data_IF_140868453193
#
_entry.id   IF_140868453193
#
_cell.length_a   1.000
_cell.length_b   1.000
_cell.length_c   1.000
_cell.angle_alpha   90.00
_cell.angle_beta   90.00
_cell.angle_gamma   90.00
#
_symmetry.space_group_name_H-M   'P 1'
#
loop_
_entity.id
_entity.type
_entity.pdbx_description
1 polymer ?
#
# COMPACT_ATOMS: atom_id res chain seq x y z
N UNK A 1 -9.01 -36.03 8.66
CA UNK A 1 -8.55 -34.49 8.15
C UNK A 1 -8.88 -34.07 6.52
N UNK A 2 -9.33 -32.72 6.43
CA UNK A 2 -9.95 -31.94 5.85
C UNK A 2 -8.86 -31.70 4.86
N UNK A 3 -8.55 -31.66 3.60
CA UNK A 3 -7.69 -31.47 2.59
C UNK A 3 -7.83 -29.98 2.65
N UNK A 4 -6.67 -29.50 2.91
CA UNK A 4 -6.07 -27.77 3.31
C UNK A 4 -6.39 -27.25 1.34
N UNK A 5 -7.34 -26.37 0.98
CA UNK A 5 -7.32 -25.70 -0.45
C UNK A 5 -6.22 -24.93 -0.86
N UNK A 6 -6.05 -25.66 -2.32
CA UNK A 6 -4.84 -25.43 -2.97
C UNK A 6 -5.31 -23.79 -3.30
N UNK A 7 -5.61 -22.97 -2.61
CA UNK A 7 -5.49 -21.18 -2.61
C UNK A 7 -4.15 -20.75 -2.39
N UNK A 8 -3.31 -21.37 -1.98
CA UNK A 8 -1.70 -21.02 -1.82
C UNK A 8 -1.12 -20.93 -3.72
N UNK A 9 -1.83 -21.89 -4.19
CA UNK A 9 -1.57 -22.03 -5.61
C UNK A 9 -2.11 -21.33 -6.45
N UNK A 10 -3.18 -20.77 -5.96
CA UNK A 10 -3.83 -19.73 -6.77
C UNK A 10 -3.36 -17.98 -6.45
N UNK A 11 -2.85 -18.01 -5.01
CA UNK A 11 -2.40 -16.86 -5.01
C UNK A 11 -0.77 -16.40 -5.69
N UNK A 12 -0.45 -17.75 -6.59
CA UNK A 12 0.95 -17.80 -7.09
C UNK A 12 1.15 -16.60 -8.21
N UNK A 13 2.19 -15.91 -8.20
CA UNK A 13 2.18 -14.23 -9.12
C UNK A 13 1.73 -14.79 -10.29
N UNK A 14 2.49 -16.12 -10.90
CA UNK A 14 1.72 -16.43 -12.64
C UNK A 14 0.55 -16.88 -12.70
N UNK A 15 -0.63 -16.90 -11.72
CA UNK A 15 -2.12 -17.23 -11.86
C UNK A 15 -2.50 -16.23 -11.65
N UNK A 16 -2.22 -15.14 -10.68
CA UNK A 16 -2.68 -14.02 -10.66
C UNK A 16 -2.76 -12.97 -12.02
N UNK A 17 -1.42 -12.94 -12.76
CA UNK A 17 -0.60 -12.10 -13.64
C UNK A 17 -2.00 -12.55 -14.88
N UNK A 18 -2.37 -13.68 -15.17
CA UNK A 18 -3.51 -14.08 -15.98
C UNK A 18 -4.78 -13.60 -15.86
N UNK A 19 -5.66 -13.42 -14.61
CA UNK A 19 -6.28 -12.57 -14.69
C UNK A 19 -6.36 -11.10 -15.36
N UNK A 20 -7.61 -10.98 -15.60
CA UNK A 20 -8.13 -9.64 -17.44
C UNK A 20 -7.80 -8.32 -16.84
N UNK A 21 -8.41 -8.34 -15.31
CA UNK A 21 -8.19 -6.88 -14.57
C UNK A 21 -7.06 -6.80 -13.34
N UNK A 22 -6.37 -5.69 -13.41
CA UNK A 22 -5.58 -4.93 -12.13
C UNK A 22 -6.35 -5.09 -10.61
N UNK A 23 -8.14 -5.13 -10.99
CA UNK A 23 -9.29 -5.07 -9.79
C UNK A 23 -9.11 -6.01 -9.68
N UNK A 24 -9.34 -7.04 -10.49
CA UNK A 24 -9.64 -8.31 -10.10
C UNK A 24 -8.13 -9.34 -9.43
N UNK A 25 -6.89 -8.99 -9.53
CA UNK A 25 -5.66 -9.08 -9.22
C UNK A 25 -5.63 -8.72 -7.79
N UNK A 26 -5.73 -7.78 -7.69
CA UNK A 26 -5.77 -6.95 -6.21
C UNK A 26 -7.00 -7.84 -5.50
N UNK A 27 -8.25 -7.79 -5.83
CA UNK A 27 -8.79 -8.35 -4.54
C UNK A 27 -8.97 -9.64 -4.70
N UNK A 28 -8.47 -10.38 -5.88
CA UNK A 28 -7.76 -11.96 -5.26
C UNK A 28 -6.66 -12.51 -4.10
N UNK A 29 -5.99 -11.14 -4.52
CA UNK A 29 -4.80 -11.49 -3.00
C UNK A 29 -5.48 -10.83 -2.01
N UNK A 30 -6.17 -9.82 -1.91
CA UNK A 30 -6.46 -8.92 -0.27
C UNK A 30 -7.92 -10.22 0.04
N UNK A 31 -8.28 -10.72 -0.57
CA UNK A 31 -9.82 -11.10 -0.39
C UNK A 31 -9.27 -12.78 -0.05
N UNK A 32 -7.64 -13.70 -0.92
CA UNK A 32 -7.41 -14.45 0.07
C UNK A 32 -6.43 -14.45 1.01
N UNK A 33 -5.60 -13.73 0.80
CA UNK A 33 -4.79 -13.26 2.13
C UNK A 33 -6.09 -13.28 3.64
N UNK A 34 -7.40 -12.55 3.83
CA UNK A 34 -8.14 -12.30 4.37
C UNK A 34 -8.95 -13.49 4.87
N UNK A 35 -9.12 -14.72 4.19
CA UNK A 35 -9.72 -15.56 3.91
C UNK A 35 -8.31 -16.65 4.90
N UNK A 36 -7.21 -16.59 4.26
CA UNK A 36 -6.46 -17.86 5.34
C UNK A 36 -5.60 -16.48 6.65
N UNK A 37 -6.28 -15.97 6.94
CA UNK A 37 -5.94 -15.17 8.19
C UNK A 37 -7.31 -15.57 9.09
N UNK A 38 -7.94 -17.00 9.21
CA UNK A 38 -9.23 -16.97 10.48
C UNK A 38 -7.86 -17.78 11.06
N UNK A 39 -6.47 -17.78 11.41
CA UNK A 39 -5.52 -18.04 12.45
C UNK A 39 -4.54 -17.52 12.05
N UNK A 40 -4.01 -16.26 12.88
CA UNK A 40 -3.21 -15.74 13.58
C UNK A 40 -2.89 -16.10 14.69
N UNK A 41 -1.67 -16.34 15.29
CA UNK A 41 -1.27 -16.42 16.55
C UNK A 41 -1.11 -15.12 17.15
N UNK A 42 -0.73 -14.01 16.49
CA UNK A 42 -1.03 -12.81 17.04
C UNK A 42 -2.39 -11.93 16.61
N UNK A 43 -3.15 -11.78 18.04
CA UNK A 43 -4.04 -10.91 18.25
C UNK A 43 -3.84 -9.72 17.65
N UNK A 44 -4.23 -9.26 16.48
CA UNK A 44 -4.91 -8.29 15.70
C UNK A 44 -6.16 -7.65 16.15
N UNK A 45 -6.44 -6.53 16.94
CA UNK A 45 -7.21 -5.86 16.77
C UNK A 45 -9.23 -6.71 16.34
N UNK A 46 -9.69 -6.98 16.84
CA UNK A 46 -10.85 -7.66 17.11
C UNK A 46 -12.13 -6.01 17.35
N UNK A 47 -12.17 -5.92 15.90
CA UNK A 47 -13.30 -5.05 16.40
C UNK A 47 -14.75 -5.39 16.70
N UNK A 48 -14.74 -5.49 18.49
CA UNK A 48 -15.33 -5.58 18.86
C UNK A 48 -15.98 -4.73 19.77
N UNK A 49 -17.04 -3.33 19.30
CA UNK A 49 -18.00 -2.77 19.95
C UNK A 49 -17.42 -1.62 20.90
N UNK A 50 -17.62 -0.90 20.77
CA UNK A 50 -17.32 0.69 22.00
C UNK A 50 -18.49 0.47 22.76
N UNK A 51 -17.09 0.44 23.87
CA UNK A 51 -18.10 -0.16 25.16
C UNK A 51 -18.42 1.04 25.68
N UNK A 52 -19.65 1.68 26.33
CA UNK A 52 -20.05 2.54 27.52
C UNK A 52 -19.11 2.38 28.56
N UNK A 53 -18.39 3.28 28.94
CA UNK A 53 -17.95 3.45 30.43
C UNK A 53 -19.12 4.43 31.37
N UNK A 54 -19.37 3.62 32.35
CA UNK A 54 -19.91 5.03 33.43
C UNK A 54 -19.04 6.43 34.00
N UNK A 55 -20.00 7.91 33.81
CA UNK A 55 -19.64 9.00 33.91
C UNK A 55 -19.11 8.80 34.71
N UNK A 56 -17.36 9.64 35.02
CA UNK A 56 -16.76 9.58 36.18
C UNK A 56 -17.15 11.34 36.45
N UNK A 57 -16.28 12.11 37.50
CA UNK A 57 -16.83 12.94 37.70
C UNK A 57 -14.97 13.36 37.20
N UNK A 58 -15.13 14.76 36.18
CA UNK A 58 -13.98 15.30 35.20
C UNK A 58 -14.32 14.62 33.65
N UNK A 59 -15.29 14.09 33.65
CA UNK A 59 -15.41 13.74 31.87
C UNK A 59 -16.64 14.96 31.46
N UNK A 60 -16.16 14.91 30.14
CA UNK A 60 -16.78 16.23 29.13
C UNK A 60 -18.39 15.33 28.90
N UNK A 61 -19.40 16.25 29.19
CA UNK A 61 -20.93 16.33 29.32
C UNK A 61 -21.11 16.28 27.53
N UNK A 62 -20.27 16.71 26.91
CA UNK A 62 -20.70 16.59 25.75
C UNK A 62 -20.37 15.00 25.07
N UNK A 63 -20.15 14.04 25.53
CA UNK A 63 -19.80 12.61 25.18
C UNK A 63 -20.81 12.13 25.74
N UNK A 64 -21.63 12.36 26.69
CA UNK A 64 -23.17 11.62 27.39
C UNK A 64 -23.75 11.34 26.60
N UNK A 65 -24.25 9.89 26.39
CA UNK A 65 -24.96 8.81 25.84
C UNK A 65 -26.48 9.37 26.25
N UNK A 66 -27.17 10.04 25.89
CA UNK A 66 -28.82 10.46 25.97
C UNK A 66 -29.60 9.50 25.48
N UNK A 67 -29.61 8.81 24.43
CA UNK A 67 -30.17 7.64 24.31
C UNK A 67 -30.40 6.22 25.05
N UNK A 68 -28.92 5.88 25.52
CA UNK A 68 -28.59 5.19 26.87
C UNK A 68 -29.30 5.99 28.17
N UNK A 69 -29.03 7.11 28.36
CA UNK A 69 -29.52 7.72 29.52
C UNK A 69 -31.20 7.53 29.50
N UNK A 70 -31.89 7.80 28.77
CA UNK A 70 -33.26 7.90 28.83
C UNK A 70 -34.10 6.30 28.70
N UNK A 71 -32.85 5.26 28.27
CA UNK A 71 -32.89 3.92 28.92
C UNK A 71 -33.11 3.25 30.28
N UNK A 72 -31.52 4.20 30.86
CA UNK A 72 -31.29 3.51 31.81
C UNK A 72 -31.34 4.35 33.06
N UNK A 73 -31.44 5.40 33.17
CA UNK A 73 -31.34 6.90 33.93
C UNK A 73 -29.95 6.85 34.19
N UNK A 74 -28.70 6.25 33.82
CA UNK A 74 -27.54 5.73 34.22
C UNK A 74 -26.46 6.51 33.08
N UNK A 75 -25.86 7.43 33.68
CA UNK A 75 -25.12 8.17 32.67
C UNK A 75 -23.47 7.16 32.30
N UNK A 76 -23.56 7.51 30.97
CA UNK A 76 -22.75 6.64 30.33
C UNK A 76 -22.01 7.52 28.96
N UNK A 77 -20.60 7.44 29.28
CA UNK A 77 -19.92 8.50 28.23
C UNK A 77 -19.73 7.46 26.80
N UNK A 78 -20.07 7.97 25.88
CA UNK A 78 -19.54 7.41 24.06
C UNK A 78 -17.96 7.38 24.08
N UNK A 79 -17.13 6.48 24.43
CA UNK A 79 -15.90 5.96 23.85
C UNK A 79 -15.89 6.13 22.42
N UNK A 80 -15.96 6.98 21.60
CA UNK A 80 -15.20 6.61 20.15
C UNK A 80 -14.03 6.36 20.10
N UNK A 81 -13.39 5.14 19.70
CA UNK A 81 -12.37 5.10 19.09
C UNK A 81 -12.03 6.00 18.22
N UNK A 82 -10.52 6.80 17.85
CA UNK A 82 -10.43 7.42 16.83
C UNK A 82 -10.16 6.89 15.67
N UNK A 83 -10.88 6.36 14.97
CA UNK A 83 -10.89 6.17 13.63
C UNK A 83 -10.28 7.04 13.03
N UNK A 84 -8.76 6.82 13.17
CA UNK A 84 -7.73 8.33 12.21
C UNK A 84 -8.19 7.76 10.79
N UNK A 85 -9.17 8.00 10.25
CA UNK A 85 -9.17 7.81 8.33
C UNK A 85 -7.58 7.94 7.93
N UNK A 86 -7.24 6.55 7.86
CA UNK A 86 -5.62 7.03 7.55
C UNK A 86 -5.20 7.80 6.30
N UNK A 87 -5.11 8.40 5.93
CA UNK A 87 -4.53 9.03 4.56
C UNK A 87 -2.73 8.52 3.99
N UNK A 88 -2.95 7.87 2.41
CA UNK A 88 -1.63 6.80 2.44
C UNK A 88 -1.48 7.48 0.87
N UNK A 89 -0.27 7.19 0.60
CA UNK A 89 0.54 7.41 -0.86
C UNK A 89 0.97 6.40 -1.01
N UNK A 90 0.74 5.78 -2.52
CA UNK A 90 1.18 5.21 -3.30
C UNK A 90 2.51 5.58 -3.93
N UNK A 91 3.81 5.50 -3.94
CA UNK A 91 4.56 5.65 -4.69
C UNK A 91 5.12 4.57 -5.37
N UNK A 92 4.94 4.52 -6.76
CA UNK A 92 5.19 3.44 -7.75
C UNK A 92 6.38 3.93 -8.63
N UNK A 93 7.43 3.15 -9.36
CA UNK A 93 8.32 3.47 -10.31
C UNK A 93 8.33 2.72 -11.55
N UNK A 94 8.13 3.06 -12.37
CA UNK A 94 7.59 3.19 -13.87
C UNK A 94 8.93 2.99 -14.42
N UNK A 95 10.21 3.21 -14.32
CA UNK A 95 11.33 3.21 -14.26
C UNK A 95 11.95 2.19 -15.71
N UNK A 96 12.81 1.95 -16.41
CA UNK A 96 12.92 1.12 -17.01
C UNK A 96 13.70 -0.36 -16.45
N UNK A 97 14.62 0.08 -15.06
CA UNK A 97 14.82 -1.15 -14.76
C UNK A 97 13.99 -1.81 -14.05
N UNK A 98 12.52 -1.73 -13.82
CA UNK A 98 11.61 -1.85 -13.40
C UNK A 98 10.64 -3.07 -14.34
N UNK A 99 11.43 -2.93 -15.52
CA UNK A 99 10.71 -3.91 -17.14
C UNK A 99 11.64 -5.28 -16.99
N UNK A 100 12.72 -5.39 -16.12
CA UNK A 100 13.49 -6.64 -15.76
C UNK A 100 12.63 -7.60 -15.59
N UNK A 101 12.55 -8.93 -16.00
CA UNK A 101 12.41 -10.26 -15.83
C UNK A 101 13.21 -11.35 -16.74
N UNK A 102 14.13 -11.94 -15.65
CA UNK A 102 14.95 -13.09 -15.80
C UNK A 102 13.87 -14.25 -16.41
N UNK A 103 14.25 -15.34 -16.00
CA UNK A 103 13.10 -16.68 -16.50
C UNK A 103 11.45 -16.62 -15.90
N UNK A 104 11.51 -15.96 -14.93
CA UNK A 104 10.05 -15.59 -14.64
C UNK A 104 8.90 -14.82 -15.78
N UNK A 105 7.27 -15.62 -16.01
CA UNK A 105 6.35 -14.94 -16.68
C UNK A 105 6.42 -13.29 -16.62
N UNK A 106 6.51 -12.71 -15.39
CA UNK A 106 6.21 -11.50 -15.13
C UNK A 106 7.25 -10.74 -14.80
N UNK A 107 7.11 -9.25 -15.16
CA UNK A 107 8.37 -8.57 -14.70
C UNK A 107 8.20 -7.44 -13.44
N UNK A 108 9.10 -7.20 -12.59
CA UNK A 108 9.16 -6.19 -11.77
C UNK A 108 8.36 -5.23 -11.74
N UNK A 109 7.60 -4.43 -12.15
CA UNK A 109 6.59 -4.03 -12.85
C UNK A 109 5.44 -4.63 -12.97
N UNK A 110 5.45 -5.27 -13.14
CA UNK A 110 3.86 -5.94 -13.21
C UNK A 110 3.57 -6.59 -12.04
N UNK A 111 4.44 -7.17 -11.35
CA UNK A 111 4.23 -7.80 -9.53
C UNK A 111 3.78 -6.36 -9.12
N UNK A 112 4.63 -5.29 -9.30
CA UNK A 112 4.95 -4.06 -8.63
C UNK A 112 3.50 -3.55 -8.56
N UNK A 113 2.40 -3.50 -10.12
CA UNK A 113 1.16 -3.01 -10.35
C UNK A 113 0.39 -3.71 -9.85
N UNK A 114 0.19 -4.79 -9.18
CA UNK A 114 0.04 -5.98 -8.45
C UNK A 114 -0.25 -5.26 -7.23
N UNK A 115 1.12 -5.37 -6.45
CA UNK A 115 1.04 -4.70 -5.25
C UNK A 115 0.50 -3.57 -4.43
N UNK A 116 0.98 -2.63 -5.03
CA UNK A 116 0.32 -1.42 -5.60
C UNK A 116 -1.41 -1.48 -5.21
N UNK A 117 -1.92 -2.51 -6.11
CA UNK A 117 -2.97 -2.05 -6.26
C UNK A 117 -3.93 -2.74 -5.15
N UNK A 118 -3.44 -4.03 -4.47
CA UNK A 118 -3.38 -4.69 -3.98
C UNK A 118 -3.74 -3.56 -2.23
N UNK A 119 -2.57 -3.27 -2.43
CA UNK A 119 -2.82 -2.05 -0.91
C UNK A 119 -4.13 -0.64 -1.43
N UNK A 120 -4.06 0.06 -2.65
CA UNK A 120 -5.08 0.50 -2.88
C UNK A 120 -6.16 -0.13 -2.71
N UNK A 121 -6.68 -0.97 -2.90
CA UNK A 121 -8.22 -2.03 -3.24
C UNK A 121 -8.10 -1.99 -1.57
N UNK A 122 -7.23 -2.45 -0.63
CA UNK A 122 -6.95 -2.92 0.78
C UNK A 122 -7.70 -1.70 1.89
N UNK A 123 -7.10 -0.42 1.71
CA UNK A 123 -6.92 0.85 2.01
C UNK A 123 -8.14 1.54 2.04
N UNK A 124 -8.59 1.53 0.64
CA UNK A 124 -10.12 2.22 0.00
C UNK A 124 -11.10 1.31 0.90
N UNK A 125 -11.33 -0.02 0.58
CA UNK A 125 -12.03 -0.75 1.39
C UNK A 125 -12.37 -0.79 2.88
N UNK A 126 -11.41 -0.33 3.94
CA UNK A 126 -11.16 0.46 4.79
C UNK A 126 -11.61 1.36 5.21
N UNK A 127 -12.08 2.41 4.16
CA UNK A 127 -12.70 3.58 4.06
C UNK A 127 -11.28 4.82 4.32
N UNK A 128 -10.16 4.48 3.96
CA UNK A 128 -9.03 5.34 4.22
C UNK A 128 -8.96 5.76 3.25
N UNK A 129 -8.28 6.84 2.68
CA UNK A 129 -7.92 7.82 1.58
C UNK A 129 -6.64 7.75 1.28
N UNK A 130 -6.60 7.08 -0.12
CA UNK A 130 -5.39 6.68 -0.98
C UNK A 130 -5.27 7.85 -2.25
N UNK A 131 -3.94 8.10 -2.11
CA UNK A 131 -3.44 8.71 -3.34
C UNK A 131 -2.01 7.65 -4.23
N UNK A 132 -2.08 8.31 -4.99
CA UNK A 132 -1.45 7.85 -6.01
C UNK A 132 -0.30 8.85 -6.41
N UNK A 133 1.07 8.46 -6.89
CA UNK A 133 2.19 8.71 -7.47
C UNK A 133 3.25 7.99 -8.45
N UNK A 134 3.44 8.09 -9.50
CA UNK A 134 4.07 7.97 -10.58
C UNK A 134 5.13 8.12 -10.87
N UNK A 135 6.42 7.73 -10.86
CA UNK A 135 7.54 8.61 -11.57
C UNK A 135 8.67 7.33 -12.43
N UNK A 136 9.37 7.66 -12.43
CA UNK A 136 11.18 6.98 -13.51
C UNK A 136 12.14 8.43 -13.35
N UNK A 137 12.17 8.87 -14.21
CA UNK A 137 13.60 10.13 -14.73
C UNK A 137 13.04 11.41 -13.72
N UNK A 138 11.26 11.44 -13.81
CA UNK A 138 10.71 12.68 -13.31
C UNK A 138 9.17 12.13 -12.60
N UNK A 139 8.46 12.81 -11.71
CA UNK A 139 7.52 13.03 -11.79
C UNK A 139 6.33 12.54 -12.78
N UNK A 140 5.97 11.71 -12.90
CA UNK A 140 4.70 11.22 -14.28
C UNK A 140 3.43 11.05 -14.06
N UNK A 141 2.34 11.04 -13.04
CA UNK A 141 1.48 10.76 -12.43
C UNK A 141 1.24 11.55 -11.26
N UNK A 142 0.39 12.14 -10.47
CA UNK A 142 0.19 12.59 -9.11
C UNK A 142 -1.05 12.91 -8.66
N UNK A 143 -1.98 11.60 -8.00
CA UNK A 143 -3.45 11.93 -7.88
C UNK A 143 -3.48 11.99 -6.36
N UNK A 144 -4.17 12.93 -6.21
CA UNK A 144 -4.57 13.58 -4.38
C UNK A 144 -5.31 12.21 -3.65
N UNK A 145 -4.81 12.04 -2.10
CA UNK A 145 -5.35 11.17 -1.90
C UNK A 145 -6.93 11.76 -1.28
N UNK A 146 -7.93 10.04 -1.79
CA UNK A 146 -9.62 10.03 -1.23
C UNK A 146 -9.90 9.45 -1.51
N UNK A 147 -11.32 8.98 -0.59
CA UNK A 147 -11.69 7.46 0.47
C UNK A 147 -12.63 7.62 -0.67
N UNK A 148 -13.40 7.93 -1.18
CA UNK A 148 -14.12 7.19 -2.36
C UNK A 148 -14.12 6.19 -3.06
N UNK A 149 -14.65 4.86 -2.89
CA UNK A 149 -14.80 3.84 -3.80
C UNK A 149 -14.90 3.71 -5.21
N UNK A 150 -15.36 4.78 -6.01
CA UNK A 150 -15.56 5.25 -7.07
C UNK A 150 -13.82 5.84 -7.39
N UNK A 151 -13.21 6.26 -7.02
CA UNK A 151 -11.69 6.17 -6.78
C UNK A 151 -10.97 5.16 -7.02
N UNK A 152 -10.85 3.78 -6.37
CA UNK A 152 -10.17 2.79 -7.01
C UNK A 152 -10.22 2.60 -8.43
N UNK A 153 -11.14 2.70 -9.48
CA UNK A 153 -10.81 2.85 -11.06
C UNK A 153 -10.29 3.42 -11.35
N UNK A 154 -10.41 4.36 -10.56
CA UNK A 154 -9.60 5.74 -11.16
C UNK A 154 -8.01 5.60 -11.45
N UNK A 155 -7.48 5.51 -9.73
CA UNK A 155 -6.26 5.15 -9.29
C UNK A 155 -5.45 4.15 -10.25
N UNK A 156 -6.59 2.68 -10.57
CA UNK A 156 -5.97 1.28 -11.07
C UNK A 156 -5.70 1.35 -12.99
N UNK A 157 -6.96 2.63 -13.44
CA UNK A 157 -6.74 2.97 -14.73
C UNK A 157 -5.27 4.03 -15.07
N UNK A 158 -5.02 4.91 -14.01
CA UNK A 158 -4.04 5.40 -14.49
C UNK A 158 -2.32 4.47 -14.06
N UNK A 159 -2.58 3.64 -13.04
CA UNK A 159 -1.29 2.43 -13.21
C UNK A 159 -1.20 2.25 -14.72
N UNK A 160 -2.61 1.10 -14.95
CA UNK A 160 -2.40 0.76 -16.00
C UNK A 160 -1.95 1.35 -17.55
N UNK A 161 -1.72 2.82 -17.38
CA UNK A 161 -1.73 3.69 -18.74
C UNK A 161 0.28 3.74 -18.69
N UNK A 162 0.56 3.03 -18.21
CA UNK A 162 2.20 3.40 -17.84
C UNK A 162 3.22 2.01 -18.25
N UNK A 163 4.10 1.92 -19.21
CA UNK A 163 4.95 1.00 -19.28
C UNK A 163 6.35 1.43 -18.90
N UNK A 164 7.00 0.96 -18.30
CA UNK A 164 8.68 0.70 -18.04
C UNK A 164 8.88 1.13 -19.69
N UNK A 165 9.43 2.56 -19.29
CA UNK A 165 10.49 3.07 -20.72
C UNK A 165 11.34 4.17 -20.56
N UNK A 166 11.89 4.81 -19.35
CA UNK A 166 12.54 5.98 -18.91
C UNK A 166 13.58 5.48 -18.13
N UNK A 167 14.87 6.32 -17.91
CA UNK A 167 15.80 6.18 -16.90
C UNK A 167 15.34 6.89 -15.49
N UNK A 168 15.88 5.66 -14.66
CA UNK A 168 15.71 5.99 -13.57
C UNK A 168 16.20 6.94 -12.78
N UNK A 169 15.45 7.75 -12.27
CA UNK A 169 15.96 8.98 -11.19
C UNK A 169 15.34 8.95 -9.91
N UNK A 170 15.39 8.56 -9.03
CA UNK A 170 14.45 8.03 -7.62
C UNK A 170 15.05 9.38 -7.21
N UNK A 171 15.83 9.56 -6.51
CA UNK A 171 16.13 10.77 -5.96
C UNK A 171 15.15 12.64 -5.98
N UNK A 172 15.38 12.59 -7.56
CA UNK A 172 14.78 13.97 -7.70
C UNK A 172 13.83 13.61 -8.02
N UNK A 173 13.01 12.57 -8.35
CA UNK A 173 11.06 12.05 -8.57
C UNK A 173 10.64 12.06 -6.82
N UNK A 174 11.01 11.17 -5.93
CA UNK A 174 10.77 11.54 -4.71
C UNK A 174 10.82 12.96 -3.58
N UNK A 175 11.94 13.42 -4.42
CA UNK A 175 11.60 15.06 -3.29
C UNK A 175 11.04 15.84 -4.36
N UNK A 176 10.43 15.37 -5.57
CA UNK A 176 9.34 16.29 -6.11
C UNK A 176 8.02 15.56 -5.55
N UNK A 177 7.81 14.36 -4.88
CA UNK A 177 6.52 13.96 -4.50
C UNK A 177 6.43 14.42 -3.24
N UNK A 178 7.51 14.28 -2.31
CA UNK A 178 8.00 14.73 -1.33
C UNK A 178 7.36 16.63 -0.77
N UNK A 179 7.29 16.85 -1.75
CA UNK A 179 6.91 18.55 -2.13
C UNK A 179 5.40 18.55 -1.54
N UNK A 180 5.12 18.22 -2.91
CA UNK A 180 2.95 17.54 -2.75
C UNK A 180 2.98 16.72 -1.55
N UNK A 181 2.98 16.09 -0.84
CA UNK A 181 2.43 15.55 -0.10
C UNK A 181 2.95 16.32 1.05
N UNK A 182 1.54 17.19 2.00
CA UNK A 182 1.44 17.99 3.03
C UNK A 182 0.42 17.42 4.26
N UNK A 183 0.12 16.87 3.99
CA UNK A 183 -0.40 16.22 5.09
C UNK A 183 0.65 14.69 5.78
N UNK A 184 0.61 14.61 7.28
CA UNK A 184 0.95 13.23 7.93
C UNK A 184 0.07 12.01 7.66
N UNK A 185 0.38 10.68 7.36
CA UNK A 185 -0.09 10.01 6.72
C UNK A 185 0.77 8.80 6.63
N UNK A 186 0.65 7.45 5.68
CA UNK A 186 1.20 6.41 5.27
C UNK A 186 2.03 6.70 4.27
N UNK A 187 2.97 6.47 3.41
CA UNK A 187 3.82 6.67 2.46
C UNK A 187 4.29 5.09 1.83
N UNK A 188 4.02 4.55 1.10
CA UNK A 188 4.56 3.54 0.63
C UNK A 188 4.96 3.68 -0.51
N UNK A 189 6.23 2.92 -0.66
CA UNK A 189 7.34 3.36 -2.29
C UNK A 189 7.55 2.00 -2.24
N UNK A 190 7.47 1.58 -3.80
CA UNK A 190 7.55 0.33 -4.54
C UNK A 190 8.39 0.81 -5.81
N UNK A 191 9.64 -0.04 -5.45
CA UNK A 191 10.62 0.34 -6.42
C UNK A 191 11.87 -0.80 -6.37
N UNK A 192 12.67 -0.87 -7.32
CA UNK A 192 13.88 -2.04 -7.32
C UNK A 192 14.96 -1.15 -6.72
N UNK A 193 14.76 0.48 -6.27
CA UNK A 193 15.95 1.35 -5.63
C UNK A 193 17.51 1.40 -6.51
N UNK A 194 17.12 0.98 -7.58
CA UNK A 194 18.32 1.18 -8.78
C UNK A 194 18.87 2.45 -8.76
N UNK A 195 19.63 2.77 -8.28
CA UNK A 195 20.10 4.07 -8.05
C UNK A 195 21.18 4.40 -6.48
N UNK A 196 21.51 5.57 -6.65
CA UNK A 196 22.50 5.94 -5.43
C UNK A 196 21.68 6.06 -3.93
N UNK A 197 22.46 5.27 -3.17
CA UNK A 197 22.04 4.82 -1.86
C UNK A 197 21.62 6.05 -1.00
N UNK A 198 22.43 6.69 -0.89
CA UNK A 198 22.83 7.79 -0.37
C UNK A 198 21.99 8.81 -0.18
N UNK A 199 21.58 9.11 -1.67
CA UNK A 199 20.94 10.07 -2.37
C UNK A 199 19.55 9.82 -2.42
N UNK A 200 19.20 8.11 -2.78
CA UNK A 200 17.55 7.48 -2.01
C UNK A 200 17.67 7.98 -0.91
N UNK A 201 18.22 7.36 0.26
CA UNK A 201 17.92 7.63 2.02
C UNK A 201 17.92 9.19 2.68
N UNK A 202 18.29 10.45 1.48
CA UNK A 202 18.35 11.61 1.28
C UNK A 202 17.09 12.57 0.88
N UNK A 203 16.55 11.73 0.09
CA UNK A 203 15.14 11.88 -0.35
C UNK A 203 13.97 11.82 0.34
N UNK A 204 14.45 10.29 1.01
CA UNK A 204 13.45 9.45 1.49
C UNK A 204 13.55 10.40 3.32
N UNK A 205 14.27 11.12 4.09
CA UNK A 205 14.30 11.34 5.06
C UNK A 205 12.97 12.87 5.07
N UNK A 206 12.89 13.46 3.65
CA UNK A 206 12.00 14.65 3.83
C UNK A 206 10.43 13.64 4.16
N UNK A 207 10.49 12.53 3.78
CA UNK A 207 8.97 12.32 4.53
C UNK A 207 8.61 11.94 6.09
N UNK A 208 9.65 11.62 6.69
CA UNK A 208 10.11 11.87 7.95
C UNK A 208 10.54 12.77 8.56
N UNK A 209 10.71 13.54 8.56
CA UNK A 209 10.36 15.52 8.70
C UNK A 209 8.92 15.93 8.25
N UNK A 210 8.27 15.21 7.81
CA UNK A 210 7.10 15.83 7.42
C UNK A 210 6.07 14.57 8.16
N UNK A 211 6.33 14.20 9.19
CA UNK A 211 6.09 13.31 10.13
C UNK A 211 5.56 12.09 9.87
N UNK A 212 5.69 11.81 8.36
CA UNK A 212 5.40 10.68 7.61
C UNK A 212 5.79 9.29 7.96
N UNK A 213 4.42 8.12 8.56
CA UNK A 213 5.45 6.78 8.01
C UNK A 213 5.88 6.32 6.69
N UNK A 214 7.26 5.57 6.30
CA UNK A 214 7.24 5.33 5.07
C UNK A 214 7.79 3.69 5.41
N UNK A 215 7.08 3.20 4.57
CA UNK A 215 7.18 1.43 4.06
C UNK A 215 7.84 1.27 2.84
N UNK A 216 8.87 0.88 2.60
CA UNK A 216 9.42 0.58 1.60
C UNK A 216 9.67 -0.87 1.02
N UNK A 217 8.56 -1.29 -0.35
CA UNK A 217 9.04 -2.28 -0.56
C UNK A 217 10.07 -2.41 -1.96
N UNK A 218 11.00 -3.20 -1.30
CA UNK A 218 12.50 -2.71 -2.60
C UNK A 218 11.94 -4.43 -3.11
N UNK A 219 11.60 -3.97 -4.56
CA UNK A 219 11.39 -5.37 -5.60
C UNK A 219 12.68 -5.40 -6.49
N UNK A 220 13.02 -7.23 -6.36
CA UNK A 220 14.09 -7.78 -6.79
C UNK A 220 13.59 -8.84 -7.37
N UNK A 221 14.00 -8.69 -9.10
CA UNK A 221 14.40 -10.21 -9.55
C UNK A 221 15.11 -11.21 -8.95
N UNK A 222 14.97 -12.58 -8.66
CA UNK A 222 15.21 -13.60 -7.95
C UNK A 222 16.77 -14.06 -8.20
N UNK A 223 17.18 -13.26 -9.52
CA UNK A 223 18.78 -13.35 -10.17
C UNK A 223 19.27 -12.29 -9.49
N UNK A 224 19.12 -11.03 -9.45
CA UNK A 224 19.01 -9.37 -9.02
C UNK A 224 19.88 -10.55 -7.27
N UNK A 225 18.87 -10.84 -6.48
CA UNK A 225 19.45 -11.24 -5.09
C UNK A 225 20.94 -12.25 -5.37
N UNK A 226 20.35 -13.59 -5.91
CA UNK A 226 21.14 -14.25 -6.00
C UNK A 226 22.79 -14.46 -7.10
N UNK A 227 22.75 -13.09 -7.98
CA UNK A 227 23.92 -13.04 -8.96
C UNK A 227 24.41 -14.40 -9.60
N UNK A 228 23.88 -15.50 -9.87
CA UNK A 228 24.55 -16.36 -9.96
C UNK A 228 24.90 -16.20 -11.61
N UNK A 229 25.01 -15.06 -11.97
CA UNK A 229 25.64 -15.41 -13.60
C UNK A 229 26.94 -16.53 -14.16
N UNK A 230 26.60 -17.35 -15.05
CA UNK A 230 27.80 -18.31 -15.16
C UNK A 230 28.71 -17.82 -15.84
N UNK A 231 28.14 -17.01 -16.92
CA UNK A 231 29.65 -16.14 -17.92
C UNK A 231 29.41 -14.78 -17.27
N UNK A 232 30.70 -14.46 -18.09
CA UNK A 232 31.13 -12.76 -17.97
C UNK A 232 30.51 -11.80 -18.60
N UNK A 233 29.69 -11.20 -17.88
CA UNK A 233 28.52 -10.41 -18.44
C UNK A 233 28.64 -8.90 -17.70
N UNK A 234 28.46 -7.69 -18.86
CA UNK A 234 28.85 -6.29 -18.67
C UNK A 234 26.88 -6.10 -18.39
N UNK A 235 26.70 -5.62 -17.33
CA UNK A 235 25.44 -5.12 -17.36
C UNK A 235 25.20 -3.70 -17.45
N UNK A 236 24.62 -3.08 -18.75
CA UNK A 236 24.90 -1.80 -18.83
C UNK A 236 23.08 -1.22 -18.70
N UNK A 237 23.11 -0.19 -18.22
CA UNK A 237 21.17 0.14 -17.56
C UNK A 237 20.16 0.25 -18.08
N UNK A 238 20.40 -1.28 -17.55
CA UNK A 238 18.66 -1.73 -17.25
C UNK A 238 17.49 -0.65 -17.62
#
# INVERSE_FOLDING_TARGET
MKKRSDLSKLLHPSVIAKLKTLELKARTVVEGFMVGYHKSPYHGFSVEFSQHRPYMQGDSIKNLDWKVFAKSEKYFIKQYEEETNLLAHIILDTSKSMDYKNEGEITKFEYSKVLAASFIYLLLKQQDAVGLALYSSELKSYLRPKSKRTYLTQLLTEIEKYSPNSETKTSVSINSIAEKISKRGLVIVISDFLDDPKEILSSLKKFYYKKNEVIIFHVLDPVEKNFNFKNDSIFIDM
#
